data_IF_219684390242
#
_entry.id   IF_219684390242
#
_cell.length_a   1.000
_cell.length_b   1.000
_cell.length_c   1.000
_cell.angle_alpha   90.00
_cell.angle_beta   90.00
_cell.angle_gamma   90.00
#
_symmetry.space_group_name_H-M   'P 1'
#
loop_
_entity.id
_entity.type
_entity.pdbx_description
1 polymer ?
#
# COMPACT_ATOMS: atom_id res chain seq x y z
N UNK A 1 -16.39 7.61 15.81
CA UNK A 1 -15.70 7.17 15.32
C UNK A 1 -15.37 7.24 14.79
N UNK A 2 -14.84 7.25 15.01
CA UNK A 2 -14.15 8.13 14.24
C UNK A 2 -13.26 7.34 13.18
N UNK A 3 -13.98 7.75 12.09
CA UNK A 3 -13.26 7.09 11.44
C UNK A 3 -12.11 7.31 10.94
N UNK A 4 -11.37 6.79 10.70
CA UNK A 4 -10.52 6.78 10.16
C UNK A 4 -9.82 7.06 8.97
N UNK A 5 -9.21 8.09 8.48
CA UNK A 5 -9.11 8.09 7.39
C UNK A 5 -7.60 8.41 7.53
N UNK A 6 -6.73 7.35 6.40
CA UNK A 6 -5.33 7.29 6.78
C UNK A 6 -5.19 8.56 5.51
N UNK A 7 -3.71 8.62 5.87
CA UNK A 7 -3.41 9.54 4.95
C UNK A 7 -2.05 9.05 4.03
N UNK A 8 -1.65 9.33 3.04
CA UNK A 8 -0.44 9.11 2.60
C UNK A 8 0.84 8.81 3.63
N UNK A 9 1.29 9.49 4.21
CA UNK A 9 2.53 9.21 4.89
C UNK A 9 2.21 7.89 5.95
N UNK A 10 0.86 7.53 6.44
CA UNK A 10 0.72 6.26 7.24
C UNK A 10 0.70 5.63 6.43
N UNK A 11 -0.15 5.21 5.39
CA UNK A 11 -0.01 4.23 4.52
C UNK A 11 1.37 3.92 4.22
N UNK A 12 1.87 4.85 3.81
CA UNK A 12 3.26 4.01 3.48
C UNK A 12 3.58 3.19 4.49
N UNK A 13 3.66 3.78 5.74
CA UNK A 13 4.55 3.69 6.52
C UNK A 13 4.04 2.12 6.97
N UNK A 14 2.64 2.09 7.14
CA UNK A 14 2.16 1.18 7.06
C UNK A 14 2.46 -0.64 6.07
N UNK A 15 2.10 0.11 5.18
CA UNK A 15 2.65 -1.15 3.29
C UNK A 15 4.33 -1.46 3.64
N UNK A 16 4.76 -0.47 4.19
CA UNK A 16 6.80 -0.66 4.85
C UNK A 16 6.83 -1.54 5.30
N UNK A 17 6.21 -1.31 6.74
CA UNK A 17 6.09 -2.31 7.55
C UNK A 17 5.51 -3.90 7.69
N UNK A 18 4.40 -3.95 6.95
CA UNK A 18 3.92 -5.11 6.32
C UNK A 18 4.96 -6.10 5.65
N UNK A 19 5.62 -5.26 4.99
CA UNK A 19 6.53 -6.39 3.91
C UNK A 19 7.98 -6.51 4.63
N UNK A 20 8.02 -5.89 5.89
CA UNK A 20 9.30 -6.01 6.73
C UNK A 20 10.40 -5.12 5.93
N UNK A 21 9.63 -4.28 5.16
CA UNK A 21 11.15 -3.08 5.18
C UNK A 21 11.72 -2.12 6.35
N UNK A 22 12.83 -2.18 6.12
CA UNK A 22 13.17 -0.60 6.86
C UNK A 22 13.33 0.45 5.57
N UNK A 23 13.00 1.77 6.36
CA UNK A 23 13.29 2.90 5.44
C UNK A 23 14.61 2.69 4.16
N UNK A 24 15.46 1.99 5.37
CA UNK A 24 16.98 1.73 3.77
C UNK A 24 16.51 0.99 2.66
N UNK A 25 15.79 0.27 3.19
CA UNK A 25 15.66 -1.20 2.30
C UNK A 25 14.47 -0.19 1.12
N UNK A 26 13.60 0.54 1.66
CA UNK A 26 12.67 0.68 0.35
C UNK A 26 13.13 1.69 -0.19
N UNK A 27 14.01 2.68 0.57
CA UNK A 27 15.23 3.37 -0.46
C UNK A 27 16.15 2.97 -1.29
N UNK A 28 16.64 2.13 -1.06
CA UNK A 28 17.17 1.03 -2.40
C UNK A 28 16.58 0.60 -3.27
N UNK A 29 15.18 0.26 -2.52
CA UNK A 29 14.68 -0.29 -3.99
C UNK A 29 14.11 0.81 -4.93
N UNK A 30 13.99 2.02 -4.35
CA UNK A 30 13.47 3.09 -5.48
C UNK A 30 14.88 3.73 -5.52
N UNK A 31 15.96 3.26 -5.39
CA UNK A 31 17.34 4.13 -5.97
C UNK A 31 17.35 5.51 -5.34
N UNK A 32 16.43 5.81 -4.10
CA UNK A 32 16.79 6.98 -3.55
C UNK A 32 17.32 7.17 -2.55
N UNK A 33 17.17 8.20 -1.75
CA UNK A 33 17.83 8.08 -0.44
C UNK A 33 17.07 7.86 0.47
N UNK A 34 17.50 7.81 1.96
CA UNK A 34 16.72 7.30 3.17
C UNK A 34 15.97 8.37 3.35
N UNK A 35 16.38 9.75 3.17
CA UNK A 35 15.85 11.03 3.62
C UNK A 35 14.71 11.12 3.29
N UNK A 36 14.84 10.72 1.73
CA UNK A 36 13.56 10.99 1.04
C UNK A 36 12.44 9.99 1.18
N UNK A 37 12.43 9.19 2.12
CA UNK A 37 11.57 8.24 2.25
C UNK A 37 11.39 8.55 3.49
N UNK A 38 11.90 8.86 5.11
CA UNK A 38 11.55 9.94 5.89
C UNK A 38 10.89 10.75 5.95
N UNK A 39 11.15 11.69 4.72
CA UNK A 39 10.40 12.73 4.49
C UNK A 39 8.88 12.70 4.36
N UNK A 40 8.91 11.41 3.31
CA UNK A 40 7.15 11.34 2.85
C UNK A 40 6.28 10.80 4.21
N UNK A 41 7.24 9.83 4.91
CA UNK A 41 6.55 9.44 5.90
C UNK A 41 6.27 10.28 7.19
N UNK A 42 6.94 10.87 7.34
CA UNK A 42 6.97 12.56 8.21
C UNK A 42 5.70 13.63 7.65
N UNK A 43 4.96 13.34 6.26
CA UNK A 43 4.79 14.33 5.89
C UNK A 43 5.29 15.63 5.43
N UNK A 44 6.57 16.21 5.80
CA UNK A 44 7.39 16.70 5.38
C UNK A 44 7.21 17.19 3.54
N UNK A 45 7.43 15.97 3.04
CA UNK A 45 7.24 16.41 1.49
C UNK A 45 6.68 15.19 0.91
N UNK A 46 5.87 15.23 -0.16
CA UNK A 46 4.71 14.31 -0.93
C UNK A 46 6.02 13.90 -2.20
N UNK A 47 5.65 12.83 -2.55
CA UNK A 47 6.44 11.98 -3.65
C UNK A 47 5.95 12.44 -5.10
N UNK A 48 6.22 13.18 -5.89
CA UNK A 48 5.48 12.66 -7.58
C UNK A 48 4.91 12.13 -7.51
N UNK A 49 4.56 12.36 -9.41
CA UNK A 49 3.60 11.75 -9.51
C UNK A 49 4.10 10.42 -10.09
N UNK A 50 5.05 10.57 -10.16
CA UNK A 50 5.63 9.34 -10.94
C UNK A 50 6.54 8.12 -9.85
N UNK A 51 7.03 9.22 -8.74
CA UNK A 51 6.96 8.09 -7.79
C UNK A 51 5.45 7.60 -6.53
N UNK A 52 4.42 8.19 -6.78
CA UNK A 52 3.24 7.48 -6.56
C UNK A 52 3.34 6.32 -7.36
N UNK A 53 3.53 6.16 -8.82
CA UNK A 53 3.01 5.03 -9.48
C UNK A 53 4.48 3.74 -9.31
N UNK A 54 5.45 4.15 -8.98
CA UNK A 54 6.64 3.15 -8.60
C UNK A 54 5.90 2.58 -7.41
N UNK A 55 5.75 3.28 -6.45
CA UNK A 55 5.24 3.36 -4.56
C UNK A 55 4.07 1.73 -5.33
N UNK A 56 2.74 2.26 -5.94
CA UNK A 56 1.77 1.27 -6.36
C UNK A 56 2.14 0.21 -6.79
N UNK A 57 3.09 0.34 -7.88
CA UNK A 57 3.70 -0.93 -8.71
C UNK A 57 4.20 -1.54 -7.60
N UNK A 58 4.97 -1.09 -6.22
CA UNK A 58 6.00 -1.68 -5.41
C UNK A 58 5.29 -2.59 -4.92
N UNK A 59 4.49 -2.07 -4.06
CA UNK A 59 3.26 -2.65 -3.19
C UNK A 59 2.18 -3.21 -3.86
N UNK A 60 1.72 -3.18 -4.58
CA UNK A 60 1.13 -4.35 -5.75
C UNK A 60 -0.31 -3.42 -5.11
N UNK A 61 -0.88 -2.05 -4.77
CA UNK A 61 -1.96 -1.06 -4.18
C UNK A 61 -2.04 -0.14 -5.38
N UNK A 62 -3.23 0.27 -5.42
CA UNK A 62 -3.83 1.66 -6.20
C UNK A 62 -3.27 2.65 -6.02
N UNK A 63 -3.15 3.72 -6.51
CA UNK A 63 -2.14 5.05 -5.95
C UNK A 63 -3.32 5.79 -5.02
N UNK A 64 -4.69 5.39 -5.57
CA UNK A 64 -5.82 5.84 -4.73
C UNK A 64 -5.71 5.46 -3.43
N UNK A 65 -5.20 4.10 -3.30
CA UNK A 65 -4.94 3.41 -1.91
C UNK A 65 -3.93 4.76 -0.98
N UNK A 66 -2.87 4.35 -1.60
CA UNK A 66 -1.83 5.40 -1.17
C UNK A 66 -2.05 6.35 -0.70
N UNK A 67 -3.28 7.06 -1.52
CA UNK A 67 -3.08 8.65 -1.27
C UNK A 67 -4.24 8.64 -0.21
N UNK A 68 -4.95 7.31 0.54
CA UNK A 68 -6.03 7.31 1.31
C UNK A 68 -7.38 8.07 1.31
N UNK A 69 -7.82 7.63 -0.12
CA UNK A 69 -8.85 7.92 -0.78
C UNK A 69 -9.63 6.74 -0.88
N UNK A 70 -9.30 5.71 -0.98
CA UNK A 70 -10.42 4.22 -1.22
C UNK A 70 -9.37 3.47 0.01
N UNK A 71 -10.32 2.80 1.13
CA UNK A 71 -9.78 1.89 1.63
C UNK A 71 -9.90 0.40 1.09
N UNK A 72 -9.87 0.16 0.20
CA UNK A 72 -10.17 -1.26 -0.24
C UNK A 72 -9.11 -1.41 -1.31
N UNK A 73 -8.19 -2.29 -0.71
CA UNK A 73 -7.46 -2.82 -1.44
C UNK A 73 -7.09 -3.58 -2.67
N UNK A 74 -6.93 -3.08 -3.74
CA UNK A 74 -7.46 -3.92 -5.31
C UNK A 74 -6.21 -4.72 -5.40
N UNK A 75 -6.23 -5.83 -5.68
CA UNK A 75 -5.09 -7.00 -6.17
C UNK A 75 -5.38 -6.98 -7.51
N UNK A 76 -3.85 -6.99 -7.82
CA UNK A 76 -3.89 -7.19 -9.62
C UNK A 76 -3.31 -9.00 -10.06
N UNK A 77 -4.24 -9.13 -10.44
CA UNK A 77 -4.62 -10.96 -10.69
C UNK A 77 -3.74 -11.45 -12.46
N UNK A 78 -3.42 -10.21 -13.10
CA UNK A 78 -2.88 -10.35 -14.38
C UNK A 78 -2.12 -11.86 -14.25
N UNK A 79 -1.18 -11.53 -13.67
CA UNK A 79 -0.34 -12.56 -13.53
C UNK A 79 -0.24 -14.00 -12.64
N UNK A 80 -1.35 -13.85 -12.36
CA UNK A 80 -1.56 -15.58 -11.29
C UNK A 80 -2.21 -16.27 -11.92
N UNK A 81 -2.24 -17.34 -11.41
CA UNK A 81 -2.65 -18.70 -11.48
C UNK A 81 -4.20 -18.49 -11.30
N UNK A 82 -4.99 -19.53 -11.99
CA UNK A 82 -6.21 -19.40 -11.73
C UNK A 82 -6.24 -19.88 -10.23
N UNK A 83 -5.63 -20.92 -9.57
CA UNK A 83 -5.88 -21.49 -8.29
C UNK A 83 -5.08 -20.39 -7.43
N UNK A 84 -4.13 -19.71 -7.85
CA UNK A 84 -3.84 -18.24 -6.57
C UNK A 84 -4.27 -17.48 -6.66
N UNK A 85 -5.58 -17.30 -8.30
CA UNK A 85 -6.68 -16.00 -7.50
C UNK A 85 -7.69 -17.24 -6.88
N UNK A 86 -8.10 -17.83 -7.00
CA UNK A 86 -8.96 -18.47 -5.97
C UNK A 86 -8.61 -18.54 -5.13
N UNK A 87 -7.46 -18.86 -4.53
CA UNK A 87 -6.87 -18.13 -3.19
C UNK A 87 -7.02 -17.23 -2.63
N UNK A 88 -6.95 -16.49 -3.16
CA UNK A 88 -6.67 -15.17 -2.76
C UNK A 88 -8.40 -14.61 -2.90
N UNK A 89 -9.10 -15.26 -3.59
CA UNK A 89 -10.46 -14.54 -3.37
C UNK A 89 -11.06 -15.04 -2.19
N UNK A 90 -10.88 -16.26 -1.99
CA UNK A 90 -11.80 -16.82 -1.07
C UNK A 90 -11.02 -16.47 0.52
N UNK A 91 -9.94 -15.66 0.26
CA UNK A 91 -9.56 -15.07 1.76
C UNK A 91 -10.22 -13.74 2.11
N UNK A 92 -10.28 -13.00 0.79
CA UNK A 92 -10.51 -11.89 0.50
C UNK A 92 -12.20 -11.77 1.13
N UNK A 93 -13.25 -13.53 0.60
CA UNK A 93 -14.39 -12.83 0.83
C UNK A 93 -14.57 -13.15 2.39
N UNK A 94 -13.47 -14.48 3.04
CA UNK A 94 -14.22 -14.56 4.63
C UNK A 94 -13.58 -12.77 5.11
N UNK A 95 -12.95 -11.98 4.92
CA UNK A 95 -12.54 -10.93 5.41
C UNK A 95 -13.77 -9.81 5.14
N UNK A 96 -14.36 -9.92 3.97
CA UNK A 96 -15.61 -9.37 3.75
C UNK A 96 -16.94 -9.65 4.74
N UNK A 97 -16.65 -10.81 4.73
CA UNK A 97 -18.09 -11.16 5.81
C UNK A 97 -18.02 -10.78 6.91
N UNK A 98 -16.88 -11.06 7.57
CA UNK A 98 -16.38 -10.14 9.19
C UNK A 98 -16.32 -8.88 8.93
N UNK A 99 -15.86 -8.37 7.33
CA UNK A 99 -16.44 -6.68 7.80
C UNK A 99 -17.43 -5.98 7.59
N UNK A 100 -18.76 -7.20 6.91
CA UNK A 100 -19.91 -6.43 6.59
C UNK A 100 -20.63 -6.19 7.92
N UNK A 101 -20.23 -6.87 9.32
CA UNK A 101 -20.57 -6.15 10.29
C UNK A 101 -20.55 -5.33 10.65
N UNK A 102 -19.50 -4.55 10.21
CA UNK A 102 -19.39 -2.99 10.75
C UNK A 102 -20.25 -2.52 9.87
#
# INVERSE_FOLDING_TARGET
MKKTMHTFPERLKDLRDRLGYTQSDLAKKLSITRASVNAWEMGISAPSTSWLVELSNLFHVTTDYLLGLDNCITIRTNNLSDRAVTAILNTVEAFYENCKEL
#
